data_IF_591610840197
#
_entry.id   IF_591610840197
#
_cell.length_a   1.000
_cell.length_b   1.000
_cell.length_c   1.000
_cell.angle_alpha   90.00
_cell.angle_beta   90.00
_cell.angle_gamma   90.00
#
_symmetry.space_group_name_H-M   'P 1'
#
loop_
_entity.id
_entity.type
_entity.pdbx_description
1 polymer ?
#
# COMPACT_ATOMS: atom_id res chain seq x y z
N UNK A 1 -29.52 -16.12 39.90
CA UNK A 1 -29.43 -14.77 39.53
C UNK A 1 -28.23 -14.36 40.16
N UNK A 2 -27.87 -13.51 39.45
CA UNK A 2 -26.37 -12.66 39.56
C UNK A 2 -26.27 -11.12 39.73
N UNK A 3 -26.10 -10.99 40.80
CA UNK A 3 -25.71 -9.00 40.58
C UNK A 3 -24.20 -8.66 41.11
N UNK A 4 -24.07 -7.67 40.48
CA UNK A 4 -23.45 -6.21 40.03
C UNK A 4 -22.17 -6.48 40.48
N UNK A 5 -21.67 -6.54 39.58
CA UNK A 5 -19.54 -6.11 39.70
C UNK A 5 -19.37 -4.83 38.71
N UNK A 6 -20.19 -3.81 39.44
CA UNK A 6 -19.96 -2.45 38.99
C UNK A 6 -18.96 -1.90 39.79
N UNK A 7 -18.04 -1.07 39.89
CA UNK A 7 -16.74 -0.09 40.10
C UNK A 7 -14.97 -0.37 40.77
N UNK A 8 -15.05 -0.59 39.96
CA UNK A 8 -12.92 -0.52 39.82
C UNK A 8 -12.61 0.22 38.50
N UNK A 9 -12.72 1.51 38.61
CA UNK A 9 -12.04 2.49 38.02
C UNK A 9 -10.30 3.41 38.08
N UNK A 10 -10.15 3.51 36.55
CA UNK A 10 -9.03 3.96 36.70
C UNK A 10 -7.55 3.17 36.61
N UNK A 11 -7.02 2.87 35.47
CA UNK A 11 -5.48 3.97 35.17
C UNK A 11 -5.28 3.59 33.67
N UNK A 12 -5.04 4.99 32.76
CA UNK A 12 -4.46 4.51 31.74
C UNK A 12 -5.14 4.43 30.30
N UNK A 13 -6.07 5.74 29.65
CA UNK A 13 -6.96 5.59 28.72
C UNK A 13 -5.49 6.45 27.62
N UNK A 14 -5.24 6.48 26.39
CA UNK A 14 -4.88 7.14 25.59
C UNK A 14 -6.75 6.55 24.50
N UNK A 15 -7.51 7.62 24.52
CA UNK A 15 -8.46 8.06 23.19
C UNK A 15 -8.28 6.60 21.92
N UNK A 16 -9.27 5.67 21.73
CA UNK A 16 -9.47 5.32 20.50
C UNK A 16 -9.32 5.65 19.24
N UNK A 17 -8.71 4.60 19.03
CA UNK A 17 -7.89 5.39 17.28
C UNK A 17 -9.09 5.13 16.32
N UNK A 18 -9.13 5.93 15.55
CA UNK A 18 -10.11 6.15 14.43
C UNK A 18 -10.82 5.31 13.97
N UNK A 19 -11.83 4.67 13.74
CA UNK A 19 -12.39 3.15 13.17
C UNK A 19 -11.98 3.21 11.88
N UNK A 20 -10.74 1.86 12.35
CA UNK A 20 -9.90 2.29 10.97
C UNK A 20 -10.85 0.73 9.81
N UNK A 21 -11.56 1.48 9.27
CA UNK A 21 -12.39 1.30 7.82
C UNK A 21 -11.66 1.36 7.04
N UNK A 22 -11.34 0.66 6.33
CA UNK A 22 -11.01 0.18 5.18
C UNK A 22 -12.04 -0.75 4.59
N UNK A 23 -12.91 -0.22 3.31
CA UNK A 23 -14.05 -1.12 2.54
C UNK A 23 -12.92 -2.08 2.22
N UNK A 24 -13.73 -3.19 2.27
CA UNK A 24 -13.61 -4.74 1.85
C UNK A 24 -11.99 -5.57 2.36
N UNK A 25 -12.21 -6.18 3.82
CA UNK A 25 -12.26 -7.64 4.02
C UNK A 25 -11.02 -8.13 4.47
N UNK A 26 -9.94 -7.47 4.43
CA UNK A 26 -8.74 -7.70 5.38
C UNK A 26 -8.04 -6.68 6.33
N UNK A 27 -8.15 -7.00 7.32
CA UNK A 27 -7.86 -5.32 7.90
C UNK A 27 -6.01 -5.15 7.97
N UNK A 28 -5.47 -3.47 7.66
CA UNK A 28 -4.11 -3.49 8.19
C UNK A 28 -3.98 -3.79 9.40
N UNK A 29 -2.46 -4.98 9.21
CA UNK A 29 -2.29 -5.69 10.77
C UNK A 29 -2.03 -4.69 11.92
N UNK A 30 -2.76 -5.07 12.80
CA UNK A 30 -3.06 -4.44 14.22
C UNK A 30 -1.56 -4.12 15.03
N UNK A 31 -1.43 -3.03 14.97
CA UNK A 31 -0.26 -2.57 15.67
C UNK A 31 1.10 -1.69 14.78
N UNK A 32 0.71 -1.42 13.42
CA UNK A 32 1.56 -1.08 12.57
C UNK A 32 1.45 0.47 12.31
N UNK A 33 2.11 1.48 12.18
CA UNK A 33 1.76 2.72 11.70
C UNK A 33 1.96 3.38 10.58
N UNK A 34 3.00 2.50 9.58
CA UNK A 34 3.40 2.78 8.43
C UNK A 34 3.33 1.49 7.68
N UNK A 35 2.47 0.98 7.16
CA UNK A 35 1.77 0.41 6.52
C UNK A 35 2.09 0.42 4.46
N UNK A 36 2.52 -0.06 4.12
CA UNK A 36 2.92 0.18 2.53
C UNK A 36 2.20 -0.78 1.63
N UNK A 37 1.62 -0.73 0.54
CA UNK A 37 1.74 -1.05 -0.02
C UNK A 37 2.64 -1.61 -1.82
N UNK A 38 2.74 -2.40 -2.21
CA UNK A 38 3.52 -2.63 -3.68
C UNK A 38 2.55 -3.67 -4.60
N UNK A 39 3.14 -2.70 -5.47
CA UNK A 39 2.28 -3.56 -6.92
C UNK A 39 3.50 -2.74 -8.46
N UNK A 40 3.16 -3.73 -9.29
CA UNK A 40 4.06 -3.78 -10.36
C UNK A 40 3.28 -3.68 -11.84
N UNK A 41 4.03 -3.12 -12.45
CA UNK A 41 3.48 -2.71 -14.29
C UNK A 41 4.57 -3.08 -14.99
N UNK A 42 4.10 -3.85 -16.36
CA UNK A 42 5.07 -4.01 -17.04
C UNK A 42 6.20 -5.81 -16.90
N UNK A 43 5.08 -6.51 -16.30
CA UNK A 43 5.39 -8.17 -16.18
C UNK A 43 5.41 -8.70 -17.64
N UNK A 44 4.22 -8.33 -18.59
CA UNK A 44 3.80 -8.97 -19.65
C UNK A 44 4.22 -8.72 -21.34
N UNK A 45 4.38 -7.26 -21.20
CA UNK A 45 4.89 -6.74 -22.38
C UNK A 45 6.19 -7.25 -23.09
N UNK A 46 6.73 -7.24 -24.56
CA UNK A 46 7.45 -7.65 -24.96
C UNK A 46 9.04 -7.06 -25.01
N UNK A 47 8.72 -5.41 -24.48
CA UNK A 47 9.39 -4.12 -24.82
C UNK A 47 9.03 -3.25 -23.20
N UNK A 48 10.04 -2.80 -22.85
CA UNK A 48 9.67 -1.64 -21.78
C UNK A 48 11.06 -2.00 -20.57
N UNK A 49 10.78 -1.22 -19.70
CA UNK A 49 10.95 -1.93 -18.16
C UNK A 49 9.95 -1.95 -17.42
N UNK A 50 10.33 -3.00 -15.92
CA UNK A 50 9.30 -3.33 -15.11
C UNK A 50 9.12 -2.01 -14.57
N UNK A 51 8.13 -1.25 -13.60
CA UNK A 51 8.29 -0.39 -13.35
C UNK A 51 7.24 -1.04 -11.42
N UNK A 52 7.63 -0.67 -10.57
CA UNK A 52 6.66 -1.05 -9.18
C UNK A 52 6.68 0.54 -8.36
N UNK A 53 5.13 0.69 -7.53
CA UNK A 53 5.10 1.65 -7.25
C UNK A 53 4.97 1.08 -5.27
N UNK A 54 5.79 1.57 -4.19
CA UNK A 54 5.37 1.62 -3.40
C UNK A 54 4.52 3.04 -2.50
N UNK A 55 2.86 2.49 -2.08
CA UNK A 55 2.43 3.80 -1.48
C UNK A 55 1.82 3.35 -0.12
N UNK A 56 2.20 4.64 0.88
CA UNK A 56 2.17 4.69 2.15
C UNK A 56 0.91 5.66 2.29
N UNK A 57 -0.27 5.31 2.92
CA UNK A 57 -1.11 6.22 3.95
C UNK A 57 -1.03 6.86 4.97
N UNK A 58 -0.79 7.77 5.46
CA UNK A 58 -0.80 8.30 6.79
C UNK A 58 -1.89 8.79 7.60
N UNK A 59 -2.03 8.05 8.09
CA UNK A 59 -3.87 8.29 8.90
C UNK A 59 -3.60 9.57 9.86
N UNK A 60 -2.33 10.05 10.49
CA UNK A 60 -2.30 11.15 11.28
C UNK A 60 -2.93 12.57 10.26
N UNK A 61 -1.93 12.21 8.85
CA UNK A 61 -1.98 13.24 8.34
C UNK A 61 -3.33 13.28 7.35
N UNK A 62 -4.33 12.57 7.67
CA UNK A 62 -5.96 12.73 7.31
C UNK A 62 -6.88 13.67 8.23
N UNK A 63 -6.47 15.37 7.66
CA UNK A 63 -7.19 16.29 8.03
C UNK A 63 -8.40 16.68 6.70
N UNK A 64 -8.04 15.23 5.67
CA UNK A 64 -9.45 14.91 4.81
C UNK A 64 -10.77 14.69 5.17
N UNK A 65 -11.54 15.44 4.79
CA UNK A 65 -13.07 14.91 5.41
C UNK A 65 -13.21 13.55 4.81
N UNK A 66 -13.63 12.99 5.40
CA UNK A 66 -13.66 11.44 5.20
C UNK A 66 -14.62 11.07 4.09
N UNK A 67 -15.18 11.77 3.31
CA UNK A 67 -15.80 11.87 2.26
C UNK A 67 -14.94 12.10 0.86
N UNK A 68 -14.00 12.80 1.01
CA UNK A 68 -13.07 13.05 -0.30
C UNK A 68 -12.47 12.23 -0.57
N UNK A 69 -11.60 11.55 0.49
CA UNK A 69 -10.53 10.38 0.60
C UNK A 69 -11.70 9.32 0.23
N UNK A 70 -12.75 8.88 0.80
CA UNK A 70 -13.65 8.07 0.61
C UNK A 70 -14.06 7.70 -1.08
N UNK A 71 -13.97 9.19 -1.54
CA UNK A 71 -14.72 9.22 -3.24
C UNK A 71 -13.30 8.56 -3.85
N UNK A 72 -12.39 9.41 -3.76
CA UNK A 72 -10.74 9.04 -4.44
C UNK A 72 -10.30 7.49 -4.18
N UNK A 73 -10.54 7.07 -2.64
CA UNK A 73 -10.49 5.16 -2.69
C UNK A 73 -11.57 4.83 -3.63
N UNK A 74 -12.78 5.23 -3.69
CA UNK A 74 -13.47 4.37 -4.96
C UNK A 74 -13.54 4.70 -6.49
N UNK A 75 -12.79 5.41 -6.42
CA UNK A 75 -12.21 5.75 -7.57
C UNK A 75 -10.58 5.29 -8.35
N UNK A 76 -9.98 4.96 -7.07
CA UNK A 76 -8.56 4.10 -7.46
C UNK A 76 -9.26 2.52 -7.32
N UNK A 77 -10.01 2.11 -6.81
CA UNK A 77 -10.66 1.01 -6.82
C UNK A 77 -10.76 0.41 -8.13
N UNK A 78 -11.99 1.40 -8.66
CA UNK A 78 -11.95 0.57 -10.08
C UNK A 78 -11.30 1.60 -11.20
N UNK A 79 -10.10 1.95 -10.96
CA UNK A 79 -9.08 2.80 -11.83
C UNK A 79 -8.79 1.88 -13.14
N UNK A 80 -9.00 0.47 -13.05
CA UNK A 80 -8.67 -0.47 -14.16
C UNK A 80 -9.86 -0.03 -15.38
N UNK A 81 -10.76 0.00 -14.73
CA UNK A 81 -11.66 0.62 -15.99
C UNK A 81 -11.95 2.42 -16.38
N UNK A 82 -11.18 3.05 -15.56
CA UNK A 82 -10.83 4.36 -15.88
C UNK A 82 -10.26 4.66 -17.43
N UNK A 83 -10.55 5.35 -18.40
CA UNK A 83 -9.99 6.42 -18.95
C UNK A 83 -8.55 6.40 -18.79
N UNK A 84 -7.39 6.49 -20.00
CA UNK A 84 -5.73 7.05 -19.41
C UNK A 84 -5.97 8.41 -19.28
N UNK A 85 -6.75 9.35 -19.60
CA UNK A 85 -6.95 10.94 -19.10
C UNK A 85 -7.49 10.80 -17.37
N UNK A 86 -8.42 10.08 -16.96
CA UNK A 86 -8.90 10.22 -15.75
C UNK A 86 -7.83 9.46 -14.69
N UNK A 87 -7.51 8.48 -15.49
CA UNK A 87 -6.58 7.82 -14.37
C UNK A 87 -5.00 8.83 -13.90
N UNK A 88 -4.55 9.73 -15.15
CA UNK A 88 -3.43 10.95 -14.93
C UNK A 88 -4.34 11.85 -14.12
N UNK A 89 -5.19 12.16 -14.03
CA UNK A 89 -6.13 13.06 -13.06
C UNK A 89 -5.91 12.26 -11.38
N UNK A 90 -6.53 11.12 -11.20
CA UNK A 90 -6.61 10.82 -10.39
C UNK A 90 -4.82 10.12 -9.57
N UNK A 91 -4.01 10.39 -10.47
CA UNK A 91 -2.53 10.39 -10.38
C UNK A 91 -2.04 11.65 -9.83
N UNK A 92 -2.41 12.74 -10.29
CA UNK A 92 -1.85 14.05 -10.02
C UNK A 92 -2.59 14.29 -8.45
N UNK A 93 -3.80 13.87 -8.36
CA UNK A 93 -4.37 13.95 -7.10
C UNK A 93 -3.44 13.16 -6.06
N UNK A 94 -3.62 12.14 -6.06
CA UNK A 94 -2.78 11.29 -5.45
C UNK A 94 -1.26 11.49 -5.17
N UNK A 95 -0.56 12.46 -5.98
CA UNK A 95 0.71 12.25 -5.77
C UNK A 95 0.89 13.97 -4.62
N UNK A 96 -0.18 14.80 -5.01
CA UNK A 96 -0.54 16.07 -4.41
C UNK A 96 -0.89 16.04 -3.11
N UNK A 97 -1.30 14.65 -2.46
CA UNK A 97 -1.88 14.41 -1.32
C UNK A 97 -0.87 14.74 -0.47
N UNK A 98 -0.65 15.19 1.03
CA UNK A 98 0.01 15.38 2.11
C UNK A 98 -0.02 14.22 3.05
N UNK A 99 -1.28 13.33 2.77
CA UNK A 99 -1.21 11.91 3.51
C UNK A 99 -0.83 11.19 2.64
N UNK A 100 -0.32 11.19 1.37
CA UNK A 100 0.11 9.98 0.40
C UNK A 100 1.74 10.27 0.44
N UNK A 101 2.55 9.08 1.13
CA UNK A 101 3.86 8.88 0.77
C UNK A 101 4.06 8.10 -0.56
N UNK A 102 4.88 8.15 -1.40
CA UNK A 102 4.91 7.29 -2.61
C UNK A 102 6.45 7.28 -2.74
N UNK A 103 6.83 6.10 -3.46
CA UNK A 103 8.24 5.73 -4.08
C UNK A 103 8.28 4.97 -5.36
N UNK A 104 8.90 4.93 -6.16
CA UNK A 104 8.81 4.75 -8.05
C UNK A 104 10.17 4.12 -7.93
N UNK A 105 10.43 2.58 -8.45
CA UNK A 105 11.15 1.71 -8.91
C UNK A 105 11.22 1.18 -10.29
N UNK A 106 12.33 1.79 -10.59
CA UNK A 106 11.98 0.92 -12.57
C UNK A 106 13.26 -0.02 -13.33
N UNK A 107 12.84 -1.12 -13.39
CA UNK A 107 14.06 -2.24 -13.77
C UNK A 107 14.15 -2.12 -15.72
N UNK A 108 15.17 -1.86 -16.06
CA UNK A 108 15.71 -1.77 -17.53
C UNK A 108 15.15 -3.07 -18.26
N UNK A 109 14.75 -3.64 -19.41
CA UNK A 109 15.00 -5.01 -20.06
C UNK A 109 16.12 -5.20 -20.26
N UNK A 110 17.43 -4.48 -20.37
CA UNK A 110 19.14 -5.15 -19.91
C UNK A 110 19.00 -5.78 -18.71
N UNK A 111 18.17 -4.78 -17.63
CA UNK A 111 18.35 -6.26 -16.66
C UNK A 111 17.82 -7.00 -16.41
N UNK A 112 15.94 -7.12 -16.85
CA UNK A 112 15.55 -8.01 -16.73
C UNK A 112 15.92 -9.41 -17.41
N UNK A 113 16.52 -9.20 -18.86
CA UNK A 113 17.04 -10.46 -19.29
C UNK A 113 18.60 -11.04 -18.57
N UNK A 114 18.65 -10.47 -17.89
CA UNK A 114 19.95 -10.78 -16.67
C UNK A 114 19.75 -11.73 -15.56
N UNK A 115 18.47 -10.52 -15.43
CA UNK A 115 18.32 -11.68 -13.98
C UNK A 115 16.34 -12.10 -13.89
N UNK A 116 16.35 -12.20 -15.47
CA UNK A 116 14.58 -12.72 -15.47
C UNK A 116 13.46 -11.57 -14.62
N UNK A 117 12.44 -11.95 -15.47
CA UNK A 117 10.99 -10.60 -15.21
C UNK A 117 10.75 -11.06 -13.26
N UNK A 118 11.22 -11.54 -12.84
CA UNK A 118 10.32 -12.07 -11.56
C UNK A 118 11.20 -11.41 -10.81
N UNK A 119 12.61 -11.54 -10.83
CA UNK A 119 13.99 -11.10 -9.68
C UNK A 119 13.52 -9.57 -10.18
N UNK A 120 13.34 -8.86 -11.53
CA UNK A 120 13.46 -7.24 -11.92
C UNK A 120 12.44 -6.93 -11.30
N UNK A 121 10.67 -7.81 -10.81
CA UNK A 121 9.91 -6.71 -10.64
C UNK A 121 10.38 -6.57 -9.11
N UNK A 122 10.60 -8.02 -8.27
CA UNK A 122 11.10 -7.66 -6.93
C UNK A 122 12.26 -6.73 -6.31
N UNK A 123 12.81 -6.25 -7.41
CA UNK A 123 14.01 -5.82 -7.63
C UNK A 123 13.05 -4.20 -7.65
N UNK A 124 12.53 -3.69 -8.47
CA UNK A 124 12.12 -2.86 -8.84
C UNK A 124 11.22 -2.21 -7.52
N UNK A 125 10.34 -3.30 -6.92
CA UNK A 125 9.41 -2.84 -5.59
C UNK A 125 11.30 -2.58 -4.52
N UNK A 126 11.85 -3.25 -4.37
CA UNK A 126 12.94 -2.94 -3.33
C UNK A 126 13.47 -1.77 -3.93
N UNK A 127 13.60 -1.01 -5.07
CA UNK A 127 14.22 0.41 -5.41
C UNK A 127 12.69 1.36 -5.18
N UNK A 128 11.68 1.00 -5.54
CA UNK A 128 10.43 1.57 -4.96
C UNK A 128 10.13 2.01 -3.42
N UNK A 129 10.83 0.86 -2.29
CA UNK A 129 11.05 1.34 -0.85
C UNK A 129 11.89 1.81 -0.35
N UNK A 130 13.22 2.11 -1.28
CA UNK A 130 14.21 2.95 -1.34
C UNK A 130 13.89 4.29 -1.16
N UNK A 131 12.85 4.41 -2.33
CA UNK A 131 12.45 5.81 -2.07
C UNK A 131 11.63 6.48 -1.28
N UNK A 132 10.85 5.99 -0.44
CA UNK A 132 10.10 6.07 0.56
C UNK A 132 11.21 7.06 1.77
N UNK A 133 10.38 8.03 2.02
CA UNK A 133 11.12 9.63 3.10
C UNK A 133 11.23 8.40 4.36
N UNK A 134 10.24 7.63 4.58
CA UNK A 134 10.18 6.80 6.01
C UNK A 134 9.95 5.02 6.11
N UNK A 135 10.79 4.90 6.64
CA UNK A 135 11.01 3.32 6.42
C UNK A 135 9.20 2.87 6.83
N UNK A 136 8.94 1.49 5.94
CA UNK A 136 7.98 1.17 6.10
C UNK A 136 7.70 -0.19 7.88
N UNK A 137 6.96 -0.38 8.28
CA UNK A 137 6.68 -0.90 9.54
C UNK A 137 6.46 -2.01 8.75
N UNK A 138 5.63 -2.22 8.05
CA UNK A 138 4.96 -3.35 7.46
C UNK A 138 4.44 -3.37 5.62
N UNK A 139 4.97 -4.69 4.94
CA UNK A 139 4.68 -4.18 3.51
C UNK A 139 3.40 -5.61 2.93
N UNK A 140 2.56 -4.70 1.99
CA UNK A 140 1.22 -5.41 1.24
C UNK A 140 1.61 -5.47 0.19
N UNK A 141 1.87 -6.79 -0.83
CA UNK A 141 2.51 -7.37 -1.41
C UNK A 141 1.50 -7.76 -2.81
N UNK A 142 1.22 -7.81 -3.60
CA UNK A 142 1.08 -7.83 -4.49
C UNK A 142 1.05 -9.32 -5.67
N UNK A 143 0.64 -10.27 -5.15
CA UNK A 143 1.85 -12.03 -5.32
C UNK A 143 1.31 -12.89 -4.34
N UNK A 144 2.05 -13.86 -4.72
CA UNK A 144 1.76 -15.44 -4.30
C UNK A 144 3.33 -15.67 -3.75
N UNK A 145 5.03 -14.75 -4.63
CA UNK A 145 5.82 -15.65 -3.60
C UNK A 145 6.80 -14.16 -4.04
N UNK A 146 8.00 -14.47 -2.75
CA UNK A 146 8.72 -13.27 -2.54
C UNK A 146 10.14 -14.19 -2.61
N UNK A 147 11.60 -13.71 -3.03
CA UNK A 147 12.54 -13.85 -3.29
C UNK A 147 13.38 -13.15 -2.81
N UNK A 148 13.30 -11.57 -2.95
CA UNK A 148 14.11 -10.87 -2.51
C UNK A 148 14.12 -10.76 -1.07
N UNK A 149 15.70 -10.90 -0.26
CA UNK A 149 15.78 -10.95 0.77
C UNK A 149 15.72 -9.25 1.86
N UNK A 150 15.85 -8.38 1.01
CA UNK A 150 15.97 -7.50 1.18
C UNK A 150 14.76 -6.84 2.20
N UNK A 151 13.65 -7.00 1.24
CA UNK A 151 12.31 -7.37 1.21
C UNK A 151 11.59 -8.03 2.17
N UNK A 152 12.10 -9.70 2.16
CA UNK A 152 11.95 -10.14 3.46
C UNK A 152 12.41 -9.88 4.93
N UNK A 153 13.06 -9.06 5.23
CA UNK A 153 13.57 -8.40 6.30
C UNK A 153 13.10 -8.01 7.05
N UNK A 154 12.02 -7.03 5.99
CA UNK A 154 10.92 -6.43 6.83
C UNK A 154 9.71 -7.51 6.90
N UNK A 155 8.73 -6.99 7.81
CA UNK A 155 7.38 -7.52 8.11
C UNK A 155 6.76 -7.39 7.06
N UNK A 156 5.78 -8.74 6.51
CA UNK A 156 5.35 -8.52 5.10
C UNK A 156 4.17 -9.55 5.06
N UNK A 157 3.37 -9.41 3.98
CA UNK A 157 2.24 -10.34 3.34
C UNK A 157 2.11 -10.37 2.49
N UNK A 158 2.03 -11.32 1.60
CA UNK A 158 1.59 -11.74 0.00
C UNK A 158 0.43 -11.92 -0.01
N UNK A 159 -0.36 -10.96 -1.07
CA UNK A 159 -1.99 -11.30 -1.44
C UNK A 159 -1.96 -11.04 -2.75
N UNK A 160 -2.89 -11.98 -3.26
CA UNK A 160 -3.21 -12.52 -4.57
C UNK A 160 -4.03 -11.23 -4.76
N UNK A 161 -4.18 -10.01 -6.01
CA UNK A 161 -5.20 -9.35 -6.48
C UNK A 161 -5.06 -8.51 -4.94
N UNK A 162 -3.99 -7.95 -4.88
CA UNK A 162 -3.82 -6.97 -3.71
C UNK A 162 -4.14 -5.71 -3.56
N UNK A 163 -4.57 -5.27 -5.30
CA UNK A 163 -4.93 -3.95 -5.92
C UNK A 163 -6.73 -4.23 -5.82
N UNK A 164 -7.00 -5.28 -5.51
CA UNK A 164 -8.39 -5.24 -5.88
C UNK A 164 -8.97 -5.03 -4.25
N UNK A 165 -8.30 -5.36 -3.20
CA UNK A 165 -8.09 -5.27 -1.75
C UNK A 165 -7.75 -4.84 -0.73
N UNK A 166 -7.12 -4.03 -0.98
CA UNK A 166 -5.74 -2.95 -0.06
C UNK A 166 -5.78 -1.65 -1.02
N UNK A 167 -6.25 -0.79 -0.85
CA UNK A 167 -5.88 0.46 -1.30
C UNK A 167 -4.37 0.93 -1.68
N UNK A 168 -3.65 0.85 -0.79
CA UNK A 168 -2.08 1.04 -1.06
C UNK A 168 -1.51 0.48 -2.37
N UNK A 169 -1.98 -0.98 -2.56
CA UNK A 169 -1.49 -1.50 -3.58
C UNK A 169 -2.51 -1.51 -5.22
#
# INVERSE_FOLDING_TARGET
MLPNLKEEKKLWTPTRPPPSRLPAGKRAPKGFKRVVGLDEAGRGPIAGPVTAAAVMVRPAKLKIKNSELKILLRQVKDSKKLTPKKREELFKILIKNPAIEWGMGKVSEKIIDKINIKNAAELAMERAVKKLRHQPDFLIIDGKYLKNHKLKSMKYKLIVKADEKVFSC
#
